data_IF_177078775867
#
_entry.id   IF_177078775867
#
_cell.length_a   1.000
_cell.length_b   1.000
_cell.length_c   1.000
_cell.angle_alpha   90.00
_cell.angle_beta   90.00
_cell.angle_gamma   90.00
#
_symmetry.space_group_name_H-M   'P 1'
#
loop_
_entity.id
_entity.type
_entity.pdbx_description
1 polymer ?
#
# COMPACT_ATOMS: atom_id res chain seq x y z
N UNK A 1 53.06 -33.92 15.97
CA UNK A 1 51.54 -33.76 17.08
C UNK A 1 50.32 -34.08 16.04
N UNK A 2 50.31 -34.56 15.75
CA UNK A 2 50.25 -36.18 15.07
C UNK A 2 48.68 -36.51 16.63
N UNK A 3 47.70 -37.19 15.62
CA UNK A 3 46.67 -37.77 16.57
C UNK A 3 45.61 -36.52 17.18
N UNK A 4 44.78 -36.15 16.22
CA UNK A 4 43.28 -36.25 15.93
C UNK A 4 42.76 -35.86 14.61
N UNK A 5 43.08 -37.01 13.83
CA UNK A 5 42.02 -37.26 12.38
C UNK A 5 41.73 -38.53 12.55
N UNK A 6 40.89 -39.00 13.22
CA UNK A 6 39.66 -39.82 12.77
C UNK A 6 38.76 -40.03 13.38
N UNK A 7 37.55 -39.72 13.07
CA UNK A 7 36.01 -39.40 13.25
C UNK A 7 35.39 -38.78 13.03
N UNK A 8 34.73 -39.14 11.60
CA UNK A 8 33.44 -38.35 11.44
C UNK A 8 33.53 -37.99 9.53
N UNK A 9 33.35 -39.03 9.28
CA UNK A 9 33.49 -38.82 7.53
C UNK A 9 31.89 -38.89 7.12
N UNK A 10 31.57 -37.01 7.01
CA UNK A 10 30.22 -36.91 6.56
C UNK A 10 30.68 -36.04 5.51
N UNK A 11 30.75 -35.87 4.21
CA UNK A 11 30.96 -34.73 3.60
C UNK A 11 28.78 -34.74 3.67
N UNK A 12 28.78 -33.36 3.31
CA UNK A 12 27.73 -32.69 3.20
C UNK A 12 27.50 -32.14 1.68
N UNK A 13 26.31 -33.53 0.85
CA UNK A 13 25.88 -32.97 0.01
C UNK A 13 25.11 -32.13 -0.15
N UNK A 14 25.14 -31.32 -1.13
CA UNK A 14 24.10 -29.95 -1.36
C UNK A 14 23.04 -30.24 -2.00
N UNK A 15 21.90 -29.80 -0.68
CA UNK A 15 20.41 -30.23 -1.35
C UNK A 15 20.20 -29.26 -2.50
N UNK A 16 19.94 -29.48 -3.63
CA UNK A 16 19.17 -28.59 -4.61
C UNK A 16 18.06 -28.97 -4.83
N UNK A 17 17.13 -27.80 -3.88
CA UNK A 17 15.98 -27.41 -4.12
C UNK A 17 15.21 -27.48 -5.68
N UNK A 18 14.22 -28.30 -5.97
CA UNK A 18 13.71 -27.93 -7.49
C UNK A 18 12.85 -26.69 -7.30
N UNK A 19 13.25 -25.66 -7.92
CA UNK A 19 12.37 -24.51 -8.55
C UNK A 19 11.50 -25.42 -9.36
N UNK A 20 10.11 -25.23 -9.21
CA UNK A 20 8.79 -25.33 -9.65
C UNK A 20 8.21 -23.82 -10.59
N UNK A 21 8.81 -24.25 -11.67
CA UNK A 21 7.96 -23.10 -12.97
C UNK A 21 6.91 -23.57 -13.19
N UNK A 22 6.09 -22.42 -12.95
CA UNK A 22 4.26 -22.74 -13.31
C UNK A 22 4.27 -22.37 -15.32
N UNK A 23 4.37 -23.47 -15.59
CA UNK A 23 3.99 -23.85 -16.83
C UNK A 23 2.97 -24.95 -17.19
N UNK A 24 1.98 -24.34 -18.04
CA UNK A 24 0.77 -25.66 -17.83
C UNK A 24 1.50 -27.27 -18.17
N UNK A 25 0.98 -27.77 -17.73
CA UNK A 25 1.37 -29.46 -18.10
C UNK A 25 -0.07 -29.75 -17.82
N UNK A 26 -0.71 -30.03 -18.38
CA UNK A 26 -1.59 -31.27 -18.85
C UNK A 26 -0.91 -32.44 -18.67
N UNK A 27 -0.59 -33.09 -18.03
CA UNK A 27 0.06 -34.48 -18.34
C UNK A 27 -0.38 -35.59 -16.76
N UNK A 28 -0.89 -36.83 -17.17
CA UNK A 28 -1.63 -37.99 -16.12
C UNK A 28 -0.32 -38.22 -16.06
N UNK A 29 0.22 -37.82 -14.11
CA UNK A 29 1.26 -38.18 -13.79
C UNK A 29 1.04 -40.02 -13.33
N UNK A 30 1.67 -40.81 -13.88
CA UNK A 30 1.57 -42.50 -12.80
C UNK A 30 2.44 -42.38 -12.35
N UNK A 31 2.14 -43.14 -11.00
CA UNK A 31 3.22 -43.28 -9.89
C UNK A 31 3.84 -44.73 -10.32
N UNK A 32 5.08 -44.76 -9.65
CA UNK A 32 5.83 -46.02 -10.31
C UNK A 32 5.25 -46.70 -8.97
N UNK A 33 6.08 -48.19 -9.87
CA UNK A 33 5.38 -49.35 -9.27
C UNK A 33 5.64 -49.72 -7.36
N UNK A 34 4.80 -49.70 -6.46
CA UNK A 34 4.56 -50.17 -5.07
C UNK A 34 6.04 -51.21 -4.66
N UNK A 35 6.85 -51.22 -3.86
CA UNK A 35 7.44 -52.19 -3.35
C UNK A 35 6.46 -52.99 -1.93
N UNK A 36 6.68 -54.18 -2.32
CA UNK A 36 5.84 -55.20 -1.26
C UNK A 36 5.85 -54.74 0.21
N UNK A 37 5.51 -54.50 1.47
CA UNK A 37 4.83 -54.72 2.68
C UNK A 37 5.00 -53.60 3.28
N UNK A 38 4.14 -52.68 3.38
CA UNK A 38 3.74 -51.76 3.91
C UNK A 38 2.52 -51.85 4.33
N UNK A 39 1.93 -51.48 5.44
CA UNK A 39 0.24 -51.98 6.12
C UNK A 39 -0.14 -50.35 5.29
N UNK A 40 -1.62 -50.78 4.69
CA UNK A 40 -2.61 -49.56 3.99
C UNK A 40 -2.84 -48.84 5.65
N UNK A 41 -2.28 -47.30 6.02
CA UNK A 41 -3.19 -46.27 6.88
C UNK A 41 -3.57 -45.19 5.40
N UNK A 42 -4.72 -45.36 4.99
CA UNK A 42 -5.13 -44.34 4.11
C UNK A 42 -5.09 -43.11 4.63
N UNK A 43 -3.87 -42.09 4.41
CA UNK A 43 -4.09 -41.09 4.64
C UNK A 43 -4.88 -40.05 3.27
N UNK A 44 -6.04 -40.08 3.39
CA UNK A 44 -6.69 -39.10 2.50
C UNK A 44 -6.41 -37.83 2.71
N UNK A 45 -5.91 -37.49 1.53
CA UNK A 45 -4.82 -35.66 1.68
C UNK A 45 -6.24 -35.22 0.63
N UNK A 46 -7.10 -34.24 1.60
CA UNK A 46 -8.09 -33.40 1.07
C UNK A 46 -7.11 -32.97 0.26
N UNK A 47 -7.48 -32.99 -1.32
CA UNK A 47 -7.29 -32.00 -2.65
C UNK A 47 -7.53 -30.68 -2.58
N UNK A 48 -7.46 -29.99 -1.28
CA UNK A 48 -8.45 -28.62 -1.44
C UNK A 48 -7.69 -27.83 -2.57
N UNK A 49 -8.53 -27.83 -3.83
CA UNK A 49 -8.55 -26.65 -4.44
C UNK A 49 -8.62 -25.69 -3.80
N UNK A 50 -7.12 -24.83 -3.94
CA UNK A 50 -7.14 -23.42 -3.20
C UNK A 50 -7.45 -22.50 -4.67
N UNK A 51 -8.99 -22.21 -4.21
CA UNK A 51 -9.68 -21.05 -4.82
C UNK A 51 -9.15 -19.69 -4.38
N UNK A 52 -8.25 -19.57 -5.18
CA UNK A 52 -7.74 -17.87 -4.53
C UNK A 52 -8.99 -17.43 -4.93
N UNK A 53 -9.31 -16.74 -4.27
CA UNK A 53 -10.52 -15.87 -4.63
C UNK A 53 -9.79 -14.15 -5.19
N UNK A 54 -9.81 -14.18 -6.45
CA UNK A 54 -9.50 -13.06 -7.03
C UNK A 54 -10.52 -11.56 -6.89
N UNK A 55 -9.83 -11.25 -5.88
CA UNK A 55 -10.43 -9.57 -5.70
C UNK A 55 -10.49 -8.77 -6.87
N UNK A 56 -11.63 -8.54 -7.19
CA UNK A 56 -12.16 -7.72 -8.50
C UNK A 56 -11.79 -6.09 -7.70
N UNK A 57 -10.46 -5.49 -8.10
CA UNK A 57 -10.37 -3.77 -7.61
C UNK A 57 -11.03 -3.07 -8.82
N UNK A 58 -12.53 -2.77 -8.75
CA UNK A 58 -13.42 -2.67 -10.18
C UNK A 58 -12.81 -0.85 -10.05
N UNK A 59 -12.63 0.12 -8.80
CA UNK A 59 -12.18 1.14 -9.07
C UNK A 59 -11.05 2.02 -9.52
N UNK A 60 -10.15 0.78 -8.76
CA UNK A 60 -8.78 0.53 -9.13
C UNK A 60 -8.61 0.44 -10.84
N UNK A 61 -9.03 -0.41 -11.12
CA UNK A 61 -9.05 -0.75 -12.97
C UNK A 61 -9.37 0.08 -13.82
N UNK A 62 -10.53 0.49 -13.29
CA UNK A 62 -11.05 1.54 -13.53
C UNK A 62 -10.54 3.17 -13.79
N UNK A 63 -10.05 3.31 -12.70
CA UNK A 63 -8.95 4.32 -12.76
C UNK A 63 -7.14 4.11 -13.65
N UNK A 64 -7.37 3.09 -13.55
CA UNK A 64 -5.90 3.17 -14.58
C UNK A 64 -6.45 2.67 -15.65
N UNK A 65 -7.51 2.46 -16.12
CA UNK A 65 -8.33 2.54 -17.80
C UNK A 65 -7.74 3.72 -17.73
N UNK A 66 -8.93 4.87 -17.12
CA UNK A 66 -8.50 6.40 -17.46
C UNK A 66 -7.55 6.84 -17.79
N UNK A 67 -6.33 6.59 -16.69
CA UNK A 67 -4.98 7.24 -16.91
C UNK A 67 -4.41 6.51 -17.96
N UNK A 68 -4.80 5.27 -18.89
CA UNK A 68 -4.12 4.83 -20.07
C UNK A 68 -4.60 5.49 -21.33
N UNK A 69 -6.00 5.65 -21.10
CA UNK A 69 -6.45 6.36 -21.86
C UNK A 69 -6.26 7.93 -22.17
N UNK A 70 -5.55 8.96 -20.93
CA UNK A 70 -4.98 10.13 -21.20
C UNK A 70 -3.57 10.31 -21.78
N UNK A 71 -2.81 9.20 -20.45
CA UNK A 71 -1.79 9.48 -20.90
C UNK A 71 -0.78 8.44 -22.22
N UNK A 72 0.39 8.57 -22.31
CA UNK A 72 1.02 7.44 -23.93
C UNK A 72 1.62 6.20 -22.75
N UNK A 73 2.27 7.06 -21.48
CA UNK A 73 3.14 5.89 -20.33
C UNK A 73 2.06 5.98 -19.17
N UNK A 74 1.89 5.65 -18.42
CA UNK A 74 1.26 5.41 -17.01
C UNK A 74 2.51 4.46 -16.55
N UNK A 75 2.72 5.52 -14.85
CA UNK A 75 3.50 4.45 -13.79
C UNK A 75 2.72 4.20 -12.65
N UNK A 76 2.42 2.85 -12.62
CA UNK A 76 1.43 2.16 -11.63
C UNK A 76 2.40 1.88 -10.52
N UNK A 77 2.35 2.74 -9.20
CA UNK A 77 3.26 2.69 -7.99
C UNK A 77 2.11 2.10 -7.08
N UNK A 78 2.58 1.39 -5.70
CA UNK A 78 2.15 1.58 -4.78
C UNK A 78 3.18 0.56 -3.60
N UNK A 79 2.72 -0.28 -2.72
CA UNK A 79 3.21 -0.89 -1.98
C UNK A 79 3.57 -2.31 -2.18
N UNK A 80 4.86 -3.11 -1.70
CA UNK A 80 5.10 -4.12 -2.32
C UNK A 80 4.02 -5.53 -1.96
N UNK A 81 3.72 -5.90 -2.96
CA UNK A 81 2.31 -7.12 -2.11
C UNK A 81 0.86 -6.37 -2.42
N UNK A 82 0.63 -5.43 -2.64
CA UNK A 82 -0.80 -4.40 -2.92
C UNK A 82 -2.01 -4.83 -4.11
N UNK A 83 -0.47 -6.16 -4.95
CA UNK A 83 -1.64 -6.45 -6.13
C UNK A 83 -1.10 -6.05 -7.41
N UNK A 84 -0.20 -5.14 -7.72
CA UNK A 84 0.22 -4.36 -8.90
C UNK A 84 0.23 -5.23 -9.98
N UNK A 85 0.57 -6.33 -10.57
CA UNK A 85 0.84 -7.36 -11.32
C UNK A 85 -0.62 -8.09 -11.52
N UNK A 86 -1.31 -8.06 -10.21
CA UNK A 86 -2.45 -8.73 -10.66
C UNK A 86 -3.57 -7.92 -11.02
N UNK A 87 -3.86 -6.70 -11.05
CA UNK A 87 -4.24 -5.46 -11.08
C UNK A 87 -4.26 -5.17 -13.07
N UNK A 88 -3.09 -4.90 -13.23
CA UNK A 88 -2.31 -4.97 -14.55
C UNK A 88 -3.00 -5.85 -15.56
N UNK A 89 -2.97 -7.29 -15.30
CA UNK A 89 -3.91 -7.77 -15.82
C UNK A 89 -5.29 -7.82 -16.11
N UNK A 90 -5.86 -7.58 -15.16
CA UNK A 90 -7.03 -7.26 -15.13
C UNK A 90 -7.64 -5.90 -16.18
N UNK A 91 -6.48 -5.14 -16.37
CA UNK A 91 -6.76 -3.51 -17.05
C UNK A 91 -6.95 -3.73 -18.31
N UNK A 92 -5.86 -4.90 -19.15
CA UNK A 92 -5.69 -5.20 -20.18
C UNK A 92 -5.45 -6.15 -20.82
N UNK A 93 -5.64 -7.08 -21.74
CA UNK A 93 -4.51 -7.99 -22.07
C UNK A 93 -3.05 -8.03 -23.26
N UNK A 94 -2.09 -7.54 -22.68
CA UNK A 94 -0.97 -7.16 -23.37
C UNK A 94 -0.61 -8.77 -23.82
N UNK A 95 -0.45 -9.05 -24.87
CA UNK A 95 0.32 -10.46 -25.48
C UNK A 95 1.67 -10.22 -25.24
N UNK A 96 1.50 -12.03 -24.65
CA UNK A 96 2.32 -12.27 -23.85
C UNK A 96 3.99 -11.62 -24.13
N UNK A 97 4.43 -11.21 -25.23
CA UNK A 97 5.28 -10.89 -26.19
C UNK A 97 5.62 -9.39 -25.52
N UNK A 98 4.17 -8.74 -25.18
CA UNK A 98 4.21 -7.11 -24.84
C UNK A 98 4.57 -6.80 -23.33
N UNK A 99 4.23 -8.18 -22.54
CA UNK A 99 4.85 -8.51 -20.76
C UNK A 99 6.08 -8.71 -20.89
N UNK A 100 6.91 -7.80 -20.06
CA UNK A 100 8.12 -8.13 -19.58
C UNK A 100 8.66 -8.06 -17.70
N UNK A 101 8.84 -8.72 -17.11
CA UNK A 101 9.18 -8.63 -15.66
C UNK A 101 10.53 -8.92 -15.54
N UNK A 102 11.24 -7.66 -15.33
CA UNK A 102 12.28 -7.13 -14.84
C UNK A 102 13.12 -8.07 -13.35
N UNK A 103 12.17 -8.79 -12.84
CA UNK A 103 13.26 -10.24 -12.26
C UNK A 103 13.11 -11.20 -12.83
N UNK A 104 12.44 -11.68 -14.03
CA UNK A 104 13.05 -12.62 -14.75
C UNK A 104 14.03 -12.47 -15.73
N UNK A 105 15.60 -13.07 -15.44
CA UNK A 105 16.00 -13.14 -16.28
C UNK A 105 16.21 -12.85 -17.87
N UNK A 106 15.34 -13.82 -18.04
CA UNK A 106 15.17 -13.91 -19.70
C UNK A 106 14.34 -12.69 -20.15
N UNK A 107 13.21 -12.00 -19.47
CA UNK A 107 12.94 -10.45 -20.05
C UNK A 107 13.55 -9.69 -19.28
N UNK A 108 14.83 -9.59 -18.45
CA UNK A 108 16.05 -8.93 -18.22
C UNK A 108 17.11 -8.68 -19.24
N UNK A 109 17.29 -9.86 -19.99
CA UNK A 109 18.06 -10.16 -21.48
C UNK A 109 17.69 -8.94 -22.13
N UNK A 110 16.11 -9.69 -22.36
CA UNK A 110 15.13 -9.20 -23.84
C UNK A 110 15.70 -7.01 -23.25
N UNK A 111 15.32 -6.48 -22.18
CA UNK A 111 15.43 -5.37 -21.45
C UNK A 111 16.93 -4.84 -21.75
N UNK A 112 17.89 -5.41 -21.82
CA UNK A 112 19.14 -4.94 -21.79
C UNK A 112 19.31 -3.99 -22.90
N UNK A 113 18.80 -3.89 -24.01
CA UNK A 113 18.47 -2.94 -25.08
C UNK A 113 16.85 -2.24 -25.28
N UNK A 114 16.49 -1.67 -24.14
CA UNK A 114 14.69 -1.63 -24.19
C UNK A 114 14.14 -0.56 -25.72
N UNK A 115 15.77 0.19 -26.61
CA UNK A 115 14.75 0.64 -27.81
C UNK A 115 14.64 -0.62 -28.36
N UNK A 116 15.65 -1.73 -28.87
CA UNK A 116 15.63 -3.03 -29.96
C UNK A 116 14.49 -3.77 -28.82
N UNK A 117 14.13 -3.89 -28.07
CA UNK A 117 13.33 -4.83 -27.54
C UNK A 117 11.38 -4.07 -27.65
N UNK A 118 11.80 -3.02 -27.72
CA UNK A 118 10.51 -2.35 -27.32
C UNK A 118 10.07 -1.76 -28.43
N UNK A 119 10.78 -1.22 -29.65
CA UNK A 119 10.41 -0.88 -31.19
C UNK A 119 9.54 -0.79 -32.01
N UNK A 120 8.95 -2.14 -31.56
CA UNK A 120 8.48 -3.02 -32.92
C UNK A 120 7.39 -3.73 -32.14
N UNK A 121 6.78 -3.10 -30.89
CA UNK A 121 5.94 -3.89 -30.50
C UNK A 121 5.06 -2.59 -30.58
N UNK A 122 3.29 -3.05 -30.27
CA UNK A 122 2.25 -2.24 -30.76
C UNK A 122 0.67 -3.05 -29.48
N UNK A 123 0.15 -1.86 -29.28
CA UNK A 123 -0.62 -1.71 -28.04
C UNK A 123 -0.69 -1.81 -26.89
N UNK A 124 -1.25 -2.31 -25.50
CA UNK A 124 -0.27 -2.08 -24.54
C UNK A 124 0.98 -3.24 -23.87
N UNK A 125 1.72 -2.20 -23.76
CA UNK A 125 3.17 -3.14 -23.41
C UNK A 125 3.35 -3.05 -21.51
N UNK A 126 3.09 -3.63 -21.20
CA UNK A 126 3.44 -3.88 -19.74
C UNK A 126 4.96 -4.18 -19.19
N UNK A 127 5.56 -3.68 -18.73
CA UNK A 127 7.04 -3.52 -17.51
C UNK A 127 6.64 -3.44 -16.49
N UNK A 128 7.23 -4.67 -15.17
CA UNK A 128 6.93 -4.65 -14.20
C UNK A 128 8.92 -5.19 -13.56
N UNK A 129 8.41 -4.55 -12.24
CA UNK A 129 10.05 -3.87 -11.46
C UNK A 129 11.00 -2.91 -12.56
N UNK A 130 10.10 -1.89 -13.03
CA UNK A 130 10.97 -1.14 -13.91
C UNK A 130 12.14 0.16 -13.44
N UNK A 131 11.98 -0.42 -11.69
CA UNK A 131 13.41 0.52 -11.41
C UNK A 131 14.63 -0.28 -11.46
N UNK A 132 14.31 -1.49 -12.18
CA UNK A 132 15.81 -2.50 -12.58
C UNK A 132 16.39 -1.86 -13.87
N UNK A 133 15.62 -1.25 -14.72
CA UNK A 133 16.04 -0.94 -16.08
C UNK A 133 16.32 0.75 -16.28
N UNK A 134 17.51 1.20 -15.80
CA UNK A 134 18.16 2.60 -15.45
C UNK A 134 17.77 3.53 -16.60
N UNK A 135 17.69 2.45 -17.99
CA UNK A 135 18.13 3.33 -19.34
C UNK A 135 16.16 3.26 -20.03
N UNK A 136 15.47 2.76 -19.13
CA UNK A 136 14.04 2.84 -19.87
C UNK A 136 13.29 4.01 -20.45
N UNK A 137 13.22 4.72 -18.86
CA UNK A 137 12.37 6.12 -18.82
C UNK A 137 12.76 7.17 -20.35
N UNK A 138 14.11 7.42 -20.82
CA UNK A 138 14.67 8.06 -22.12
C UNK A 138 14.18 7.25 -23.31
N UNK A 139 14.47 5.89 -23.34
CA UNK A 139 14.34 5.01 -24.41
C UNK A 139 12.56 5.35 -24.72
N UNK A 140 11.74 5.81 -23.45
CA UNK A 140 10.03 5.10 -23.25
C UNK A 140 9.74 6.93 -24.32
N UNK A 141 10.29 8.15 -23.43
CA UNK A 141 10.34 9.49 -24.22
C UNK A 141 10.53 9.38 -25.84
N UNK A 142 11.35 8.85 -26.14
CA UNK A 142 11.55 8.43 -27.86
C UNK A 142 10.53 7.92 -28.16
N UNK A 143 10.32 6.63 -27.99
CA UNK A 143 8.87 6.02 -28.29
C UNK A 143 7.92 6.32 -28.47
N UNK A 144 7.41 7.32 -27.22
CA UNK A 144 5.67 8.29 -27.65
C UNK A 144 6.08 9.36 -27.97
N UNK A 145 7.24 10.04 -28.45
CA UNK A 145 7.57 11.54 -29.45
C UNK A 145 7.05 10.86 -31.12
N UNK A 146 7.20 9.88 -31.29
CA UNK A 146 6.94 9.34 -32.52
C UNK A 146 5.86 9.59 -33.02
N UNK A 147 5.60 9.81 -34.43
CA UNK A 147 4.55 10.70 -35.37
C UNK A 147 3.32 9.62 -35.16
N UNK A 148 3.47 8.21 -35.48
CA UNK A 148 2.59 7.44 -35.26
C UNK A 148 3.09 6.31 -34.10
N UNK A 149 2.39 6.44 -32.85
CA UNK A 149 2.29 5.45 -31.56
C UNK A 149 1.59 4.37 -31.84
N UNK A 150 1.96 3.29 -32.08
CA UNK A 150 0.96 1.95 -31.82
C UNK A 150 1.07 1.59 -30.28
N UNK A 151 1.84 2.16 -29.30
CA UNK A 151 1.98 0.98 -28.23
C UNK A 151 1.31 2.12 -26.99
N UNK A 152 0.91 1.68 -25.99
CA UNK A 152 1.14 2.47 -24.66
C UNK A 152 1.41 1.56 -23.69
N UNK A 153 2.12 2.18 -22.70
CA UNK A 153 3.21 1.99 -21.73
C UNK A 153 2.68 1.96 -20.65
N UNK A 154 2.62 0.57 -19.68
CA UNK A 154 1.76 -0.07 -18.27
C UNK A 154 3.28 -0.01 -17.86
N UNK A 155 3.80 0.82 -16.94
CA UNK A 155 5.16 0.91 -16.05
C UNK A 155 4.39 0.14 -14.45
N UNK A 156 5.30 -0.43 -14.24
CA UNK A 156 5.08 -1.18 -12.84
C UNK A 156 6.50 -1.55 -11.78
N UNK A 157 6.36 -0.58 -10.71
CA UNK A 157 6.80 -0.55 -9.83
C UNK A 157 7.17 -0.15 -8.31
N UNK A 158 7.87 -0.63 -7.26
CA UNK A 158 7.68 -0.38 -6.47
C UNK A 158 7.98 1.21 -6.04
N UNK A 159 6.97 1.78 -4.99
CA UNK A 159 7.22 3.25 -4.87
C UNK A 159 8.72 3.43 -4.25
N UNK A 160 9.23 4.12 -5.23
CA UNK A 160 10.50 4.74 -4.91
C UNK A 160 11.09 6.03 -5.30
N UNK A 161 11.26 7.29 -4.70
CA UNK A 161 11.78 8.62 -5.68
C UNK A 161 12.23 8.92 -6.52
N UNK A 162 13.38 7.68 -6.67
CA UNK A 162 14.15 7.49 -7.83
C UNK A 162 13.15 7.46 -9.10
N UNK A 163 12.51 6.44 -8.71
CA UNK A 163 11.65 5.74 -9.96
C UNK A 163 10.63 6.95 -10.68
N UNK A 164 9.99 7.72 -9.41
CA UNK A 164 9.15 8.53 -10.02
C UNK A 164 9.60 9.82 -10.77
N UNK A 165 11.12 10.10 -9.91
CA UNK A 165 11.69 11.22 -10.56
C UNK A 165 12.45 11.00 -11.45
N UNK A 166 13.08 9.87 -12.08
CA UNK A 166 13.29 9.59 -13.21
C UNK A 166 12.01 9.62 -14.52
N UNK A 167 11.19 9.01 -14.01
CA UNK A 167 10.07 8.88 -14.77
C UNK A 167 9.14 10.27 -14.77
N UNK A 168 9.24 11.10 -13.70
CA UNK A 168 8.68 12.42 -14.18
C UNK A 168 9.89 13.47 -14.59
N UNK A 169 11.15 13.23 -14.66
CA UNK A 169 11.70 14.36 -15.73
C UNK A 169 11.90 14.05 -17.04
N UNK A 170 11.70 12.78 -17.02
CA UNK A 170 11.94 11.87 -18.42
C UNK A 170 10.98 12.12 -19.28
N UNK A 171 10.38 11.75 -18.87
CA UNK A 171 8.39 12.00 -19.42
C UNK A 171 7.41 12.84 -18.98
N UNK A 172 8.05 13.90 -18.72
CA UNK A 172 7.28 15.30 -18.85
C UNK A 172 6.20 15.19 -19.49
N UNK A 173 5.11 15.73 -19.02
CA UNK A 173 3.78 15.86 -19.80
C UNK A 173 3.21 14.44 -20.28
N UNK A 174 4.23 13.61 -20.43
CA UNK A 174 3.51 12.40 -20.92
C UNK A 174 3.41 10.77 -20.30
N UNK A 175 3.77 10.89 -18.88
CA UNK A 175 3.61 9.83 -18.01
C UNK A 175 2.23 10.71 -16.92
N UNK A 176 1.17 9.80 -16.40
CA UNK A 176 0.28 9.88 -15.35
C UNK A 176 0.58 8.56 -14.31
N UNK A 177 0.29 9.31 -13.22
CA UNK A 177 0.95 8.35 -12.00
C UNK A 177 0.06 8.30 -10.91
N UNK A 178 -0.41 6.83 -11.40
CA UNK A 178 -0.87 5.81 -10.33
C UNK A 178 -0.69 5.77 -8.97
N UNK A 179 -0.97 5.76 -8.12
CA UNK A 179 -0.69 5.17 -6.61
C UNK A 179 -2.06 3.90 -6.66
N UNK A 180 -1.49 2.91 -6.64
CA UNK A 180 -2.23 0.83 -5.93
C UNK A 180 -2.14 1.61 -4.12
N UNK A 181 -3.13 1.85 -3.19
CA UNK A 181 -3.38 1.16 -2.12
C UNK A 181 -3.61 0.00 -1.62
N UNK A 182 -3.73 -0.83 -0.58
CA UNK A 182 -4.17 -1.93 -0.07
C UNK A 182 -5.74 -2.01 -0.38
N UNK A 183 -5.82 -2.95 -0.40
CA UNK A 183 -7.64 -3.24 -0.33
C UNK A 183 -8.31 -2.12 -0.08
N UNK A 184 -9.35 -2.10 -0.44
CA UNK A 184 -10.61 -0.86 0.31
C UNK A 184 -11.86 -2.02 0.60
N UNK A 185 -12.35 -1.32 1.28
CA UNK A 185 -14.07 -1.65 1.97
C UNK A 185 -14.60 -1.82 0.74
N UNK A 186 -14.71 -1.03 -0.37
CA UNK A 186 -15.22 -1.03 -1.45
C UNK A 186 -15.06 -2.36 -2.41
N UNK A 187 -13.40 -2.41 -2.27
CA UNK A 187 -13.21 -3.99 -2.97
C UNK A 187 -13.58 -4.95 -2.54
N UNK A 188 -13.94 -5.43 -0.88
CA UNK A 188 -14.35 -6.46 -0.40
C UNK A 188 -15.81 -6.86 0.45
N UNK A 189 -16.22 -5.27 0.51
CA UNK A 189 -17.72 -5.04 0.48
C UNK A 189 -18.02 -4.76 2.39
N UNK A 190 -18.63 -4.57 2.85
CA UNK A 190 -18.83 -3.35 4.15
C UNK A 190 -19.26 -5.01 4.79
N UNK A 191 -19.55 -5.86 4.42
CA UNK A 191 -19.44 -7.36 5.57
C UNK A 191 -18.09 -7.56 5.87
N UNK A 192 -16.91 -7.35 5.23
CA UNK A 192 -15.77 -7.20 5.63
C UNK A 192 -14.70 -6.80 6.15
N UNK A 193 -15.54 -5.79 6.41
CA UNK A 193 -14.77 -3.73 7.16
C UNK A 193 -14.10 -4.40 7.94
N UNK A 194 -14.77 -4.91 8.76
CA UNK A 194 -13.87 -5.25 10.45
C UNK A 194 -12.86 -6.37 10.64
N UNK A 195 -12.83 -7.31 9.28
CA UNK A 195 -11.54 -8.18 9.18
C UNK A 195 -10.28 -7.40 8.24
N UNK A 196 -11.01 -6.44 7.22
CA UNK A 196 -9.76 -5.47 6.51
C UNK A 196 -9.14 -4.66 7.42
N UNK A 197 -10.07 -3.71 8.29
CA UNK A 197 -9.60 -2.89 9.54
C UNK A 197 -8.02 -4.01 10.35
N UNK A 198 -9.09 -5.39 10.88
CA UNK A 198 -7.73 -6.13 11.68
C UNK A 198 -6.96 -6.21 10.92
N UNK A 199 -7.02 -6.91 9.72
CA UNK A 199 -6.22 -7.92 8.84
C UNK A 199 -4.97 -6.83 7.92
N UNK A 200 -5.20 -5.64 7.72
CA UNK A 200 -5.10 -4.99 6.50
C UNK A 200 -5.55 -4.94 5.35
N UNK A 201 -5.19 -4.29 4.55
CA UNK A 201 -5.67 -3.97 3.02
C UNK A 201 -4.47 -4.79 2.13
N UNK A 202 -3.01 -5.45 2.91
CA UNK A 202 -2.51 -5.93 1.80
C UNK A 202 -3.12 -7.47 1.06
N UNK A 203 -3.49 -7.63 0.16
CA UNK A 203 -4.02 -9.02 0.06
C UNK A 203 -4.03 -10.67 0.00
N UNK A 204 -2.82 -10.90 0.86
CA UNK A 204 -2.24 -12.31 1.18
C UNK A 204 -2.55 -12.21 2.60
N UNK A 205 -2.53 -10.93 3.44
CA UNK A 205 -2.98 -11.00 4.70
C UNK A 205 -4.27 -10.82 5.02
N UNK A 206 -5.42 -10.43 4.19
CA UNK A 206 -6.75 -10.38 3.96
C UNK A 206 -6.74 -11.43 3.83
N UNK A 207 -6.57 -12.13 3.20
CA UNK A 207 -7.28 -13.30 2.24
C UNK A 207 -7.12 -14.52 3.04
N UNK A 208 -5.98 -14.70 4.19
CA UNK A 208 -5.14 -15.57 4.92
C UNK A 208 -6.41 -16.28 5.66
N UNK A 209 -6.29 -17.75 5.33
CA UNK A 209 -7.21 -18.57 6.27
C UNK A 209 -7.87 -18.48 7.99
N UNK A 210 -7.08 -18.39 8.67
CA UNK A 210 -7.20 -17.25 9.94
C UNK A 210 -6.30 -16.52 10.27
N UNK A 211 -6.64 -15.93 11.03
CA UNK A 211 -6.67 -14.54 11.94
C UNK A 211 -4.99 -15.18 12.04
N UNK A 212 -4.35 -15.72 12.71
CA UNK A 212 -2.99 -16.88 12.74
C UNK A 212 -2.19 -16.44 11.85
N UNK A 213 -2.75 -17.30 10.69
CA UNK A 213 -2.16 -17.48 9.46
C UNK A 213 -2.05 -15.60 9.14
N UNK A 214 -2.66 -15.05 8.96
CA UNK A 214 -2.60 -13.38 8.25
C UNK A 214 -1.65 -12.70 9.30
N UNK A 215 -1.35 -13.18 11.03
CA UNK A 215 -0.54 -12.51 11.45
C UNK A 215 1.22 -12.89 11.07
N UNK A 216 1.40 -14.37 10.89
CA UNK A 216 2.69 -15.10 10.64
C UNK A 216 2.67 -14.43 8.86
N UNK A 217 2.17 -14.22 8.02
CA UNK A 217 2.43 -13.55 7.16
C UNK A 217 2.59 -11.78 6.75
N UNK A 218 1.83 -11.22 8.25
CA UNK A 218 2.58 -10.06 8.32
C UNK A 218 4.19 -10.06 8.85
N UNK A 219 4.54 -10.42 9.98
CA UNK A 219 5.60 -11.44 10.48
C UNK A 219 6.87 -11.11 8.97
N UNK A 220 6.08 -12.60 8.38
CA UNK A 220 7.01 -12.03 7.23
C UNK A 220 7.07 -11.24 6.19
N UNK A 221 6.22 -10.52 6.12
CA UNK A 221 6.49 -9.12 5.31
C UNK A 221 7.28 -7.77 6.15
N UNK A 222 6.78 -8.25 6.99
CA UNK A 222 8.14 -6.90 7.78
C UNK A 222 9.25 -7.24 8.16
N UNK A 223 9.82 -8.48 8.02
CA UNK A 223 11.04 -9.03 7.99
C UNK A 223 11.59 -9.38 6.82
N UNK A 224 11.37 -9.40 5.57
CA UNK A 224 11.50 -9.60 4.57
C UNK A 224 11.24 -8.02 3.82
N UNK A 225 10.84 -7.15 4.35
CA UNK A 225 10.60 -5.44 3.77
C UNK A 225 12.08 -4.81 4.72
N UNK A 226 11.85 -5.27 5.38
CA UNK A 226 13.34 -4.16 6.39
C UNK A 226 14.89 -5.06 6.03
N UNK A 227 14.82 -6.26 5.41
CA UNK A 227 15.75 -7.22 5.16
C UNK A 227 16.54 -7.03 3.57
N UNK A 228 15.49 -7.10 2.80
CA UNK A 228 15.45 -7.13 1.43
C UNK A 228 14.93 -5.50 0.32
N UNK A 229 13.93 -5.21 0.95
CA UNK A 229 12.65 -4.16 -0.28
C UNK A 229 13.84 -2.81 0.48
N UNK A 230 13.76 -2.69 1.42
CA UNK A 230 14.44 -1.27 2.10
C UNK A 230 15.78 -0.99 1.57
N UNK A 231 16.66 -1.88 1.03
CA UNK A 231 17.76 -1.82 0.63
C UNK A 231 17.89 -1.77 -0.58
N UNK A 232 16.80 -2.41 -1.29
CA UNK A 232 16.78 -1.94 -2.75
C UNK A 232 16.39 -1.00 -3.12
N UNK A 233 15.42 -0.08 -2.23
CA UNK A 233 15.08 1.73 -2.60
C UNK A 233 16.72 2.33 -1.66
N UNK A 234 17.40 1.65 -1.89
CA UNK A 234 19.05 2.45 -1.61
C UNK A 234 19.22 2.91 -0.03
N UNK A 235 18.39 2.41 0.57
CA UNK A 235 18.17 2.65 2.43
C UNK A 235 19.45 1.99 3.10
N UNK A 236 20.47 2.10 3.27
CA UNK A 236 21.42 1.35 4.09
C UNK A 236 21.21 1.75 5.49
N UNK A 237 20.18 0.62 5.96
CA UNK A 237 20.30 1.13 7.56
C UNK A 237 19.75 -0.07 7.95
N UNK A 238 20.64 -0.66 9.03
CA UNK A 238 20.65 -2.09 9.67
C UNK A 238 18.95 -2.48 10.01
N UNK A 239 18.63 -3.91 9.55
CA UNK A 239 16.94 -4.16 9.78
C UNK A 239 16.45 -4.17 11.05
N UNK A 240 17.62 -4.34 11.66
CA UNK A 240 17.14 -4.36 13.58
C UNK A 240 16.55 -2.84 13.93
N UNK A 241 17.42 -2.06 13.49
CA UNK A 241 17.02 -0.64 13.66
C UNK A 241 16.42 0.09 12.95
N UNK A 242 16.30 -0.33 11.77
CA UNK A 242 14.41 0.23 10.95
C UNK A 242 13.31 -0.35 11.93
N UNK A 243 13.88 -1.88 12.20
CA UNK A 243 12.29 -2.80 12.95
C UNK A 243 12.05 -1.82 14.31
N UNK A 244 13.13 -1.48 15.36
CA UNK A 244 12.73 -0.47 16.18
C UNK A 244 11.77 0.76 15.72
N UNK A 245 12.69 1.82 14.66
CA UNK A 245 11.86 2.46 14.20
C UNK A 245 10.58 2.93 13.70
N UNK A 246 10.54 1.57 13.04
CA UNK A 246 9.00 1.62 12.93
C UNK A 246 7.81 1.06 13.55
N UNK A 247 8.45 0.58 14.44
CA UNK A 247 7.35 -0.43 15.78
C UNK A 247 7.27 1.34 16.67
N UNK A 248 8.38 1.89 16.84
CA UNK A 248 8.25 3.54 17.24
C UNK A 248 6.78 4.29 16.26
N UNK A 249 7.04 4.25 15.15
CA UNK A 249 6.41 4.71 14.39
C UNK A 249 4.57 4.54 14.48
N UNK A 250 4.91 3.13 14.82
CA UNK A 250 3.38 2.60 15.18
C UNK A 250 2.97 3.25 16.76
N UNK A 251 3.45 3.27 17.31
CA UNK A 251 3.24 3.85 18.70
C UNK A 251 2.78 5.45 18.21
N UNK A 252 3.37 6.19 16.96
CA UNK A 252 3.24 7.51 16.89
C UNK A 252 1.78 7.66 16.14
N UNK A 253 1.34 6.33 15.98
CA UNK A 253 -0.16 6.49 14.96
C UNK A 253 -1.37 7.53 15.17
N UNK A 254 -1.65 8.21 14.21
CA UNK A 254 -2.53 9.28 14.32
C UNK A 254 -2.34 10.03 15.34
N UNK A 255 -0.65 10.69 15.29
CA UNK A 255 -0.09 11.29 16.50
C UNK A 255 0.68 12.14 15.31
N UNK A 256 0.97 13.61 16.39
CA UNK A 256 2.36 14.53 15.88
C UNK A 256 3.95 13.93 15.96
N UNK A 257 4.77 13.85 14.82
CA UNK A 257 6.07 13.59 14.83
C UNK A 257 6.96 14.23 16.13
N UNK A 258 7.29 13.51 16.49
CA UNK A 258 8.39 14.13 17.33
C UNK A 258 9.66 13.36 16.73
N UNK A 259 10.71 14.17 15.92
CA UNK A 259 11.73 13.59 15.32
C UNK A 259 12.75 13.67 16.58
N UNK A 260 12.54 14.84 17.41
CA UNK A 260 13.84 14.83 18.76
C UNK A 260 13.25 13.54 20.03
N UNK A 261 12.05 12.94 20.26
CA UNK A 261 11.92 11.91 20.96
C UNK A 261 11.96 10.50 20.13
N UNK A 262 12.18 10.48 18.79
CA UNK A 262 12.26 9.24 18.41
C UNK A 262 14.13 8.83 18.28
N UNK A 263 14.65 10.36 17.63
CA UNK A 263 16.36 10.15 18.00
C UNK A 263 16.72 9.75 19.14
N UNK A 264 15.84 10.28 19.94
CA UNK A 264 16.68 9.70 21.75
C UNK A 264 16.57 8.69 21.81
N UNK A 265 14.95 7.77 21.29
CA UNK A 265 14.65 6.52 21.74
C UNK A 265 15.67 5.19 20.78
N UNK A 266 16.24 5.90 19.62
CA UNK A 266 16.64 5.10 18.75
C UNK A 266 18.25 5.12 19.11
N UNK A 267 18.77 6.34 20.08
CA UNK A 267 20.20 6.60 20.07
C UNK A 267 20.82 7.02 19.00
N UNK A 268 20.47 7.58 17.90
CA UNK A 268 20.69 8.66 16.48
C UNK A 268 20.25 10.26 16.70
N UNK A 269 20.76 10.84 15.63
CA UNK A 269 21.35 12.17 15.35
C UNK A 269 19.18 12.32 14.83
N UNK A 270 18.73 13.20 15.33
CA UNK A 270 17.08 13.34 14.72
C UNK A 270 17.44 13.97 13.20
N UNK A 271 18.20 14.32 12.38
CA UNK A 271 18.26 14.37 10.78
C UNK A 271 18.56 12.77 10.84
N UNK A 272 18.93 11.75 11.40
CA UNK A 272 19.12 10.32 11.21
C UNK A 272 17.17 9.66 11.25
N UNK A 273 17.02 10.16 12.55
CA UNK A 273 15.27 9.63 12.58
C UNK A 273 14.22 10.06 11.31
N UNK A 274 14.72 11.29 11.45
CA UNK A 274 13.92 11.92 10.20
C UNK A 274 14.12 11.08 8.99
N UNK A 275 15.09 10.80 8.23
CA UNK A 275 15.81 9.78 7.65
C UNK A 275 14.85 8.47 7.39
N UNK A 276 14.85 7.93 8.62
CA UNK A 276 14.29 6.51 8.74
C UNK A 276 12.80 7.10 8.65
N UNK A 277 11.78 8.04 9.31
CA UNK A 277 10.59 7.74 8.67
C UNK A 277 10.59 8.35 6.98
N UNK A 278 11.17 9.29 6.52
CA UNK A 278 11.01 8.93 4.93
C UNK A 278 11.15 7.90 4.40
N UNK A 279 12.21 7.15 4.83
CA UNK A 279 12.65 6.02 3.90
C UNK A 279 11.44 5.29 4.02
N UNK A 280 10.91 4.85 5.08
CA UNK A 280 9.50 4.24 5.23
C UNK A 280 7.85 4.77 4.54
N UNK A 281 7.97 6.01 4.57
CA UNK A 281 6.85 7.33 4.20
C UNK A 281 6.88 6.90 2.11
N UNK A 282 8.33 6.60 1.97
CA UNK A 282 8.94 6.79 0.39
C UNK A 282 8.39 5.21 0.12
N UNK A 283 8.58 4.09 0.92
CA UNK A 283 7.96 3.12 0.55
C UNK A 283 6.51 2.66 0.82
N UNK A 284 5.60 3.79 1.09
CA UNK A 284 4.36 3.96 0.87
C UNK A 284 3.59 3.08 1.67
N UNK A 285 4.48 2.63 3.23
CA UNK A 285 4.13 2.21 4.28
C UNK A 285 3.85 2.89 5.19
N UNK A 286 4.10 3.99 5.35
CA UNK A 286 3.89 5.32 6.23
C UNK A 286 3.46 6.12 5.37
N UNK A 287 2.62 6.89 5.93
CA UNK A 287 1.97 8.28 5.60
C UNK A 287 2.31 9.80 6.50
N UNK A 288 2.50 10.55 5.90
CA UNK A 288 2.59 12.03 6.72
C UNK A 288 1.84 13.04 6.04
N UNK A 289 0.69 12.79 7.18
CA UNK A 289 -0.28 13.64 6.71
C UNK A 289 0.19 15.17 7.50
N UNK A 290 0.51 15.99 6.58
CA UNK A 290 1.09 17.16 6.79
C UNK A 290 -0.08 18.51 6.69
N UNK A 291 0.16 19.52 8.09
CA UNK A 291 -0.93 20.80 8.49
C UNK A 291 -1.79 21.20 7.51
N UNK A 292 -2.64 21.63 7.29
CA UNK A 292 -3.08 23.09 6.29
C UNK A 292 -2.59 23.99 6.97
N UNK A 293 -2.20 25.25 5.96
CA UNK A 293 -2.23 26.52 6.36
C UNK A 293 -2.31 27.41 4.96
N UNK A 294 -2.83 28.44 5.08
CA UNK A 294 -2.80 29.36 4.02
C UNK A 294 -2.06 29.73 3.11
N UNK A 295 -0.65 29.59 4.11
CA UNK A 295 0.32 30.40 3.78
C UNK A 295 1.07 28.75 3.48
N UNK A 296 1.81 28.70 2.11
CA UNK A 296 2.89 27.65 1.57
C UNK A 296 3.89 27.49 3.08
N UNK A 297 4.38 28.57 3.00
CA UNK A 297 5.88 28.53 3.66
C UNK A 297 5.67 28.07 5.29
N UNK A 298 4.50 27.95 5.88
CA UNK A 298 3.98 27.79 7.39
C UNK A 298 3.51 26.20 7.19
N UNK A 299 3.43 25.77 6.26
CA UNK A 299 3.30 24.08 6.15
C UNK A 299 3.94 23.45 6.48
N UNK A 300 5.11 23.65 5.79
CA UNK A 300 6.90 23.01 6.04
C UNK A 300 7.23 23.21 7.60
N UNK A 301 6.85 23.85 8.48
CA UNK A 301 7.33 24.01 9.52
C UNK A 301 6.84 23.17 10.75
N UNK A 302 6.09 22.76 10.53
CA UNK A 302 5.12 21.75 11.45
C UNK A 302 4.90 20.18 11.25
N UNK A 303 5.07 19.76 12.23
CA UNK A 303 5.51 18.66 12.40
C UNK A 303 4.16 17.59 11.78
N UNK A 304 4.25 16.32 10.81
CA UNK A 304 3.00 15.61 10.35
C UNK A 304 2.34 15.08 11.59
N UNK A 305 1.23 14.54 11.25
CA UNK A 305 0.66 13.61 11.54
C UNK A 305 1.10 12.08 11.12
N UNK A 306 1.59 11.20 11.85
CA UNK A 306 1.82 9.64 11.29
C UNK A 306 1.11 8.61 11.19
N UNK A 307 1.30 7.70 10.28
CA UNK A 307 0.01 6.94 9.88
C UNK A 307 0.52 5.64 9.40
N UNK A 308 0.37 4.52 9.81
CA UNK A 308 0.83 3.29 9.17
C UNK A 308 -0.13 2.79 8.31
N UNK A 309 0.18 3.26 6.90
CA UNK A 309 -0.61 2.91 6.07
C UNK A 309 -1.51 1.62 5.95
N UNK A 310 -1.06 0.76 6.32
CA UNK A 310 -2.09 -0.55 6.52
C UNK A 310 -2.22 -0.86 7.77
N UNK A 311 -3.21 -1.00 8.26
CA UNK A 311 -3.77 -1.20 9.93
C UNK A 311 -3.29 -2.67 10.44
N UNK A 312 -3.55 -3.98 9.55
CA UNK A 312 -2.34 -5.17 9.59
C UNK A 312 -1.27 -4.90 10.17
N UNK A 313 -0.63 -3.91 9.48
CA UNK A 313 0.70 -4.07 10.11
C UNK A 313 0.92 -2.85 10.80
N UNK A 314 -0.04 -1.95 11.26
CA UNK A 314 0.31 -1.43 12.38
C UNK A 314 -0.39 -2.13 13.56
N UNK A 315 -1.07 -2.54 13.12
CA UNK A 315 -1.87 -3.65 14.69
C UNK A 315 -0.41 -5.34 14.75
N UNK A 316 0.19 -5.24 13.87
CA UNK A 316 1.51 -6.58 14.22
C UNK A 316 2.82 -6.11 14.62
N UNK A 317 2.93 -4.76 14.38
CA UNK A 317 4.10 -3.77 14.65
C UNK A 317 3.61 -3.75 16.27
N UNK A 318 2.19 -2.90 17.06
CA UNK A 318 2.15 -3.15 18.42
C UNK A 318 1.59 -4.59 18.70
N UNK A 319 1.89 -5.87 18.21
CA UNK A 319 1.54 -6.89 19.15
C UNK A 319 -0.42 -7.30 19.43
N UNK A 320 -0.91 -6.80 18.20
CA UNK A 320 -2.25 -6.78 18.14
C UNK A 320 -2.60 -7.84 17.60
N UNK A 321 -3.08 -9.27 18.16
CA UNK A 321 -2.87 -10.44 16.95
C UNK A 321 -4.66 -10.71 16.51
N UNK A 322 -5.66 -10.38 17.65
CA UNK A 322 -7.04 -10.34 17.50
C UNK A 322 -7.92 -9.24 17.72
N UNK A 323 -9.33 -9.51 17.22
CA UNK A 323 -10.28 -8.39 17.89
C UNK A 323 -10.59 -8.10 19.13
N UNK A 324 -10.12 -8.84 20.53
CA UNK A 324 -10.35 -8.38 21.60
C UNK A 324 -9.13 -8.09 21.89
N UNK A 325 -8.12 -8.24 21.36
CA UNK A 325 -6.54 -7.88 21.80
C UNK A 325 -6.66 -5.82 21.37
N UNK A 326 -7.51 -6.09 19.65
CA UNK A 326 -7.76 -4.84 19.25
C UNK A 326 -8.46 -3.76 20.49
N UNK A 327 -9.77 -4.18 20.31
CA UNK A 327 -10.62 -3.15 21.34
C UNK A 327 -9.90 -2.99 22.60
N UNK A 328 -9.51 -3.76 23.16
CA UNK A 328 -8.62 -3.59 24.88
C UNK A 328 -7.55 -2.37 24.82
N UNK A 329 -6.85 -2.12 23.44
CA UNK A 329 -5.59 -2.21 23.11
C UNK A 329 -5.86 0.11 23.10
N UNK A 330 -5.07 0.77 23.63
CA UNK A 330 -5.08 2.47 23.57
C UNK A 330 -5.08 3.02 22.81
N UNK A 331 -5.08 2.21 21.45
CA UNK A 331 -4.71 2.51 19.88
C UNK A 331 -5.74 2.05 19.36
N UNK A 332 -7.07 1.60 19.72
CA UNK A 332 -8.41 1.47 19.40
C UNK A 332 -8.66 2.36 18.29
N UNK A 333 -8.84 3.69 18.76
CA UNK A 333 -9.69 5.18 18.25
C UNK A 333 -8.34 5.54 17.26
N UNK A 334 -7.27 5.76 17.57
CA UNK A 334 -5.94 5.94 16.60
C UNK A 334 -6.12 5.23 15.36
N UNK A 335 -6.00 3.84 15.60
CA UNK A 335 -6.08 2.94 14.62
C UNK A 335 -7.12 2.98 13.27
N UNK A 336 -8.54 2.83 13.99
CA UNK A 336 -9.83 3.27 13.44
C UNK A 336 -9.72 4.66 12.59
N UNK A 337 -9.34 6.01 13.03
CA UNK A 337 -9.10 6.91 12.72
C UNK A 337 -7.76 6.70 11.08
N UNK A 338 -6.80 5.91 11.63
CA UNK A 338 -6.05 5.44 10.24
C UNK A 338 -6.70 4.58 9.12
N UNK A 339 -7.39 3.65 9.74
CA UNK A 339 -8.10 3.02 9.26
C UNK A 339 -9.48 3.91 7.68
N UNK A 340 -9.78 4.66 8.52
CA UNK A 340 -11.19 5.31 7.53
C UNK A 340 -10.63 6.43 7.03
N UNK A 341 -9.51 7.18 7.46
CA UNK A 341 -8.32 8.02 6.59
C UNK A 341 -7.97 7.59 5.22
N UNK A 342 -7.19 6.49 5.47
CA UNK A 342 -6.36 5.78 3.99
C UNK A 342 -7.86 4.69 3.32
N UNK A 343 -9.11 4.81 3.56
CA UNK A 343 -9.91 4.41 2.74
C UNK A 343 -10.22 5.77 1.85
N UNK A 344 -10.35 7.12 2.83
CA UNK A 344 -10.75 8.50 2.33
C UNK A 344 -9.92 8.83 1.40
N UNK A 345 -8.28 8.60 1.70
CA UNK A 345 -7.41 8.61 0.41
C UNK A 345 -7.38 7.53 -0.57
N UNK A 346 -7.67 6.83 -0.60
CA UNK A 346 -8.17 5.94 -2.00
C UNK A 346 -8.87 6.66 -2.52
N UNK A 347 -10.45 7.22 -1.78
CA UNK A 347 -10.95 7.43 -2.97
C UNK A 347 -11.10 9.17 -2.95
N UNK A 348 -10.25 9.44 -2.50
CA UNK A 348 -10.02 11.46 -2.85
C UNK A 348 -8.87 11.69 -3.66
N UNK A 349 -8.02 10.74 -4.15
CA UNK A 349 -6.66 10.52 -4.80
C UNK A 349 -7.59 11.10 -6.10
N UNK A 350 -6.45 12.06 -7.16
CA UNK A 350 -5.25 12.97 -6.38
C UNK A 350 -5.25 13.86 -5.37
N UNK A 351 -7.01 14.16 -4.58
CA UNK A 351 -6.44 15.74 -4.05
C UNK A 351 -5.85 15.69 -2.97
N UNK A 352 -4.99 16.16 -2.36
CA UNK A 352 -4.11 16.33 -1.68
C UNK A 352 -4.72 16.47 -0.27
N UNK A 353 -4.45 15.65 0.60
CA UNK A 353 -5.12 15.60 2.24
C UNK A 353 -3.90 16.22 3.18
N UNK A 354 -4.89 16.71 4.47
CA UNK A 354 -3.97 17.75 5.29
C UNK A 354 -4.72 17.10 6.67
N UNK A 355 -4.58 17.49 7.72
CA UNK A 355 -4.66 17.51 8.79
C UNK A 355 -4.71 18.89 9.06
N UNK A 356 -5.85 19.49 10.34
CA UNK A 356 -5.26 21.01 10.57
C UNK A 356 -5.50 21.12 12.10
N UNK A 357 -4.52 22.30 13.11
CA UNK A 357 -4.14 22.59 14.32
C UNK A 357 -3.96 23.38 14.62
N UNK A 358 -4.41 23.99 15.50
CA UNK A 358 -4.14 25.84 16.10
C UNK A 358 -3.00 25.31 16.98
N UNK A 359 -2.70 26.53 17.34
CA UNK A 359 -1.68 26.69 18.66
C UNK A 359 -2.22 26.10 19.82
N UNK A 360 -3.45 26.43 20.23
CA UNK A 360 -4.42 26.61 21.18
C UNK A 360 -5.10 24.73 21.18
N UNK A 361 -4.49 23.99 20.47
CA UNK A 361 -4.75 22.66 20.33
C UNK A 361 -6.05 22.25 19.68
N UNK A 362 -6.90 23.15 19.32
CA UNK A 362 -7.78 22.78 18.80
C UNK A 362 -7.59 22.29 17.40
N UNK A 363 -8.20 20.90 16.77
CA UNK A 363 -7.74 20.00 15.77
C UNK A 363 -8.62 19.33 14.98
N UNK A 364 -8.94 19.15 13.70
CA UNK A 364 -9.51 18.35 13.07
C UNK A 364 -8.67 16.98 11.88
N UNK A 365 -9.12 15.96 11.84
CA UNK A 365 -8.52 14.50 11.27
C UNK A 365 -8.26 14.90 9.72
N UNK A 366 -9.38 15.46 9.30
CA UNK A 366 -8.62 15.64 7.79
C UNK A 366 -9.62 16.74 7.28
N UNK A 367 -8.58 17.25 6.58
CA UNK A 367 -9.35 18.39 5.37
C UNK A 367 -8.91 18.26 3.66
N UNK A 368 -9.70 18.42 3.34
CA UNK A 368 -9.58 18.56 1.58
C UNK A 368 -10.09 19.43 0.67
N UNK A 369 -9.77 19.74 0.00
CA UNK A 369 -10.27 20.89 -1.22
C UNK A 369 -10.63 20.01 -2.54
N UNK A 370 -12.00 20.03 -2.66
CA UNK A 370 -12.67 19.46 -3.55
C UNK A 370 -13.56 20.77 -4.90
N UNK A 371 -13.51 20.64 -5.94
CA UNK A 371 -13.83 21.70 -6.62
C UNK A 371 -13.93 22.89 -6.27
N UNK A 372 -13.26 23.37 -5.09
CA UNK A 372 -12.33 24.66 -4.88
C UNK A 372 -13.38 24.87 -3.42
N UNK A 373 -13.43 24.30 -3.31
CA UNK A 373 -14.85 24.09 -1.51
C UNK A 373 -14.03 23.27 -0.75
N UNK A 374 -13.74 23.92 0.29
CA UNK A 374 -12.95 23.05 1.87
C UNK A 374 -13.81 22.28 2.66
N UNK A 375 -13.89 20.98 2.62
CA UNK A 375 -14.41 19.92 3.54
C UNK A 375 -13.74 19.70 4.36
N UNK A 376 -14.59 18.98 5.65
CA UNK A 376 -13.60 18.62 6.55
C UNK A 376 -14.16 17.20 7.25
N UNK A 377 -13.55 16.51 7.78
CA UNK A 377 -13.70 15.09 8.53
C UNK A 377 -13.07 15.04 9.42
N UNK A 378 -13.86 14.65 10.90
CA UNK A 378 -13.52 14.18 12.00
C UNK A 378 -14.02 12.81 11.99
N UNK A 379 -12.95 12.07 12.38
CA UNK A 379 -13.30 10.69 12.47
C UNK A 379 -13.44 10.44 14.58
N UNK A 380 -14.62 9.60 14.50
CA UNK A 380 -14.78 9.41 15.78
C UNK A 380 -15.04 8.03 16.54
N UNK A 381 -14.90 6.91 17.32
CA UNK A 381 -15.29 5.90 17.76
C UNK A 381 -16.13 6.28 18.79
N UNK A 382 -17.83 6.63 18.13
CA UNK A 382 -18.30 7.01 19.56
C UNK A 382 -19.68 6.31 18.59
N UNK A 383 -20.46 6.11 19.79
CA UNK A 383 -22.15 5.47 19.37
C UNK A 383 -22.72 7.42 19.33
N UNK A 384 -22.71 8.34 20.11
CA UNK A 384 -23.31 9.77 20.00
C UNK A 384 -22.60 10.46 19.53
N UNK A 385 -21.90 10.58 18.24
CA UNK A 385 -21.22 12.35 18.19
C UNK A 385 -22.06 13.20 18.50
N UNK A 386 -21.34 14.26 18.52
CA UNK A 386 -21.74 15.39 18.91
C UNK A 386 -20.34 16.66 18.52
N UNK A 387 -21.10 17.75 17.97
CA UNK A 387 -20.00 19.02 17.72
C UNK A 387 -18.58 19.57 18.90
N UNK A 388 -17.81 19.26 19.04
CA UNK A 388 -16.47 19.54 19.61
C UNK A 388 -15.97 21.06 19.47
N UNK A 389 -15.58 21.84 20.68
CA UNK A 389 -15.23 23.00 20.30
C UNK A 389 -14.18 23.24 19.31
N UNK A 390 -13.28 22.19 18.99
CA UNK A 390 -12.37 21.79 17.52
C UNK A 390 -13.04 21.68 16.63
N UNK A 391 -14.25 21.70 16.24
CA UNK A 391 -15.46 21.28 14.99
C UNK A 391 -15.29 23.05 14.97
N UNK A 392 -16.02 23.71 15.85
CA UNK A 392 -16.65 25.14 15.70
C UNK A 392 -15.42 25.70 15.23
N UNK A 393 -14.09 25.59 15.82
CA UNK A 393 -13.28 26.34 15.82
C UNK A 393 -12.28 25.82 14.22
N UNK A 394 -12.61 24.82 13.60
CA UNK A 394 -12.22 24.52 12.26
C UNK A 394 -13.17 25.42 11.09
N UNK A 395 -14.65 25.09 11.61
CA UNK A 395 -15.79 25.16 10.66
C UNK A 395 -15.17 27.11 10.52
N UNK A 396 -15.00 27.79 11.55
CA UNK A 396 -14.99 28.90 11.20
C UNK A 396 -13.61 29.51 10.50
N UNK A 397 -12.33 28.98 11.15
CA UNK A 397 -11.13 28.80 10.30
C UNK A 397 -10.36 28.85 9.08
N UNK A 398 -11.58 27.50 8.86
CA UNK A 398 -11.14 27.17 7.27
C UNK A 398 -12.64 27.32 6.88
N UNK A 399 -13.22 28.13 6.69
CA UNK A 399 -14.47 28.23 6.06
C UNK A 399 -14.87 27.10 5.36
N UNK A 400 -14.88 25.91 6.09
CA UNK A 400 -15.90 24.59 5.52
C UNK A 400 -17.13 24.87 4.90
N UNK A 401 -17.75 24.41 4.12
CA UNK A 401 -18.27 24.40 3.00
C UNK A 401 -19.27 22.91 3.66
N UNK A 402 -18.62 22.00 3.93
CA UNK A 402 -19.35 21.27 5.43
C UNK A 402 -18.41 20.08 6.16
N UNK A 403 -18.42 19.75 7.11
CA UNK A 403 -18.07 18.97 8.23
C UNK A 403 -18.76 17.77 8.59
N UNK A 404 -17.90 16.65 8.19
CA UNK A 404 -18.35 15.22 8.73
C UNK A 404 -18.18 14.43 9.63
N UNK A 405 -18.98 14.21 10.78
CA UNK A 405 -18.13 13.47 11.81
C UNK A 405 -18.56 11.78 11.25
N UNK A 406 -17.54 11.25 11.22
CA UNK A 406 -17.59 9.56 10.68
C UNK A 406 -17.33 9.17 11.81
N UNK A 407 -18.52 8.03 12.38
CA UNK A 407 -18.59 7.49 13.29
C UNK A 407 -19.48 6.02 12.58
N UNK A 408 -19.03 5.08 13.67
CA UNK A 408 -19.68 3.63 13.36
C UNK A 408 -20.77 3.02 13.97
N UNK A 409 -22.02 4.16 13.42
CA UNK A 409 -23.15 4.13 13.35
C UNK A 409 -23.90 3.96 12.56
N UNK A 410 -25.20 3.80 12.53
CA UNK A 410 -26.28 3.26 11.34
C UNK A 410 -26.89 4.60 10.45
N UNK A 411 -27.44 5.35 11.36
CA UNK A 411 -28.09 6.73 10.79
C UNK A 411 -26.96 7.59 10.63
N UNK A 412 -27.65 8.37 9.38
CA UNK A 412 -26.71 9.74 8.72
C UNK A 412 -28.10 10.35 9.45
N UNK A 413 -27.73 11.72 10.12
CA UNK A 413 -28.19 12.90 10.57
C UNK A 413 -27.84 13.92 11.04
N UNK A 414 -28.46 15.27 10.45
CA UNK A 414 -27.16 16.54 10.73
C UNK A 414 -27.40 16.74 11.83
N UNK A 415 -26.24 17.53 12.78
CA UNK A 415 -26.18 18.27 13.85
C UNK A 415 -26.56 19.85 13.78
N UNK A 416 -25.85 20.25 12.72
CA UNK A 416 -26.46 21.38 12.49
C UNK A 416 -25.89 21.68 10.77
N UNK A 417 -26.58 23.00 10.18
CA UNK A 417 -26.47 23.51 8.85
C UNK A 417 -25.32 22.90 7.82
N UNK A 418 -24.24 23.07 8.79
CA UNK A 418 -22.93 22.80 8.24
C UNK A 418 -22.22 21.32 8.62
N UNK A 419 -22.90 20.85 9.52
CA UNK A 419 -22.02 19.71 10.36
C UNK A 419 -23.13 18.35 10.00
N UNK A 420 -22.68 17.29 9.73
CA UNK A 420 -23.43 15.72 9.31
C UNK A 420 -22.90 14.66 9.99
N UNK A 421 -23.23 13.88 10.86
CA UNK A 421 -22.79 12.28 11.56
C UNK A 421 -23.37 11.87 10.29
N UNK A 422 -21.91 10.91 9.54
CA UNK A 422 -22.87 9.96 8.61
C UNK A 422 -21.78 8.89 9.17
N UNK A 423 -23.10 7.28 9.07
CA UNK A 423 -21.64 5.90 9.24
C UNK A 423 -20.75 6.11 8.58
N UNK A 424 -19.73 5.35 8.97
CA UNK A 424 -18.68 5.00 8.57
C UNK A 424 -18.52 4.14 7.21
N UNK A 425 -19.61 2.98 7.22
CA UNK A 425 -20.17 2.11 6.15
C UNK A 425 -20.21 2.57 5.16
N UNK A 426 -21.18 4.04 5.14
CA UNK A 426 -21.93 4.91 3.94
C UNK A 426 -20.76 5.41 3.07
N UNK A 427 -19.97 6.07 4.04
CA UNK A 427 -18.42 6.45 3.78
C UNK A 427 -17.31 5.64 3.10
N UNK A 428 -17.18 4.38 3.29
CA UNK A 428 -16.33 3.63 3.03
C UNK A 428 -17.02 3.10 1.66
N UNK A 429 -18.10 2.78 1.38
CA UNK A 429 -18.57 2.06 0.68
C UNK A 429 -19.03 3.00 -0.30
N UNK A 430 -18.89 4.08 -0.38
CA UNK A 430 -18.71 5.55 -1.74
C UNK A 430 -17.98 5.21 -2.35
N UNK A 431 -18.71 4.99 -3.89
CA UNK A 431 -17.92 4.75 -5.21
C UNK A 431 -17.21 5.83 -5.81
N UNK A 432 -17.53 7.02 -5.73
CA UNK A 432 -16.96 8.37 -6.04
C UNK A 432 -17.06 9.84 -5.32
N UNK A 433 -16.34 10.74 -5.31
CA UNK A 433 -16.03 12.17 -4.65
C UNK A 433 -18.17 12.93 -5.10
N UNK A 434 -18.73 12.50 -5.87
CA UNK A 434 -19.69 13.23 -5.99
C UNK A 434 -20.97 12.36 -4.96
N UNK A 435 -20.85 11.37 -4.92
CA UNK A 435 -21.91 10.00 -4.16
C UNK A 435 -21.08 10.81 -2.46
N UNK A 436 -19.92 10.88 -2.49
CA UNK A 436 -19.33 11.34 -1.06
C UNK A 436 -20.09 12.99 -0.72
N UNK A 437 -19.70 13.74 -1.67
CA UNK A 437 -20.56 15.08 -1.61
C UNK A 437 -22.10 14.94 -1.46
N UNK A 438 -22.78 13.99 -2.15
CA UNK A 438 -23.90 13.71 -1.85
C UNK A 438 -24.46 13.47 -0.36
N UNK A 439 -23.55 12.51 0.63
CA UNK A 439 -23.77 12.15 1.55
C UNK A 439 -23.58 13.23 2.59
N UNK A 440 -22.84 14.44 2.40
CA UNK A 440 -22.37 15.67 2.86
C UNK A 440 -23.23 16.98 2.88
N UNK A 441 -24.53 16.78 1.80
CA UNK A 441 -25.55 17.40 1.78
C UNK A 441 -26.19 16.93 2.99
#
# INVERSE_FOLDING_TARGET
MDEIESLIGLRPTPLTWPVVIAGDFLGVWDPPPSLPGAANHEISAPTARISCMLIERRDAAARLRRALHRAPVVLLTGPRQAGKTTLSRLVGKSAPECTFDAENPVDATRLADPMLALSGLSGLITIDEAQRIPDLFPVLRVLVDRPVMPARFLILGSASPDLVGLASESLAGRVELVELSGLTVRDVGSSAADRLWLRGGLPPSFTARSNEDSAAWRDGYITTFLERDLAQLGVRIPAATMRRAWTMLAHYHGQLFSGAELARSLDVAQTTARRYLDALTDALVVRQLTPWFANIGKRQRRSPKIYIRDTGLLHRLLGIDDRLALERNPKLGASWEGFVLEQLAALLAPNPLYYWRTQQDAELDLYVELSGRPYGFEIKRTSTPSISRSMRSALVDLQLARLAIVYPGEHRFPLSDTVVAVPADQILTTGSVDELLALLK
#
